data_IF_360005720858
#
_entry.id   IF_360005720858
#
_cell.length_a   1.000
_cell.length_b   1.000
_cell.length_c   1.000
_cell.angle_alpha   90.00
_cell.angle_beta   90.00
_cell.angle_gamma   90.00
#
_symmetry.space_group_name_H-M   'P 1'
#
loop_
_entity.id
_entity.type
_entity.pdbx_description
1 polymer ?
#
# COMPACT_ATOMS: atom_id res chain seq x y z
N UNK A 1 -12.76 -14.85 -10.81
CA UNK A 1 -11.98 -13.86 -10.96
C UNK A 1 -12.21 -12.72 -9.71
N UNK A 2 -10.75 -13.20 -8.70
CA UNK A 2 -10.70 -12.44 -7.27
C UNK A 2 -9.70 -10.81 -7.74
N UNK A 3 -10.69 -9.41 -7.54
CA UNK A 3 -9.76 -8.49 -7.73
C UNK A 3 -9.23 -8.06 -6.61
N UNK A 4 -8.22 -7.51 -6.28
CA UNK A 4 -7.31 -6.37 -5.30
C UNK A 4 -7.15 -5.47 -5.77
N UNK A 5 -7.26 -4.05 -5.15
CA UNK A 5 -6.80 -2.98 -5.40
C UNK A 5 -5.55 -2.76 -4.76
N UNK A 6 -4.49 -2.23 -5.01
CA UNK A 6 -3.35 -2.20 -4.33
C UNK A 6 -2.91 -0.91 -4.27
N UNK A 7 -2.70 0.22 -3.49
CA UNK A 7 -2.18 1.76 -3.17
C UNK A 7 -0.93 1.43 -2.21
N UNK A 8 -0.12 2.41 -2.06
CA UNK A 8 0.99 2.51 -1.37
C UNK A 8 0.74 4.27 -0.83
N UNK A 9 1.38 5.08 0.19
CA UNK A 9 1.76 6.10 0.79
C UNK A 9 2.64 6.02 1.60
N UNK A 10 3.21 6.97 2.08
CA UNK A 10 3.46 7.84 3.07
C UNK A 10 3.02 8.40 4.07
N UNK A 11 3.23 9.43 5.64
CA UNK A 11 2.29 9.50 5.81
C UNK A 11 2.15 11.44 5.18
N UNK A 12 2.86 12.02 4.58
CA UNK A 12 2.65 12.68 3.85
C UNK A 12 1.72 13.29 3.02
N UNK A 13 1.42 11.84 2.43
CA UNK A 13 0.40 11.42 1.19
C UNK A 13 -0.95 10.47 1.97
N UNK A 14 -0.68 10.49 3.30
CA UNK A 14 -1.81 9.17 3.59
C UNK A 14 -3.03 9.63 3.76
N UNK A 15 -3.55 11.10 3.47
CA UNK A 15 -4.97 11.74 3.57
C UNK A 15 -5.56 11.64 2.35
N UNK A 16 -4.56 11.53 0.86
CA UNK A 16 -5.34 11.41 -0.12
C UNK A 16 -4.96 9.92 -0.56
N UNK A 17 -4.79 9.01 0.13
CA UNK A 17 -4.76 7.05 -0.22
C UNK A 17 -5.96 6.69 0.78
N UNK A 18 -6.28 7.66 2.26
CA UNK A 18 -7.28 7.98 3.13
C UNK A 18 -8.47 7.97 2.41
N UNK A 19 -8.90 9.30 1.30
CA UNK A 19 -9.62 9.55 0.34
C UNK A 19 -10.04 8.55 -0.75
N UNK A 20 -8.84 8.07 -1.21
CA UNK A 20 -9.20 7.24 -2.08
C UNK A 20 -10.15 5.56 -1.90
N UNK A 21 -9.13 5.11 -0.41
CA UNK A 21 -9.59 4.14 0.07
C UNK A 21 -11.29 4.49 0.39
N UNK A 22 -11.57 5.12 1.10
CA UNK A 22 -13.20 5.99 1.35
C UNK A 22 -13.86 6.30 -0.06
N UNK A 23 -13.62 6.01 -0.73
CA UNK A 23 -14.01 6.46 -2.32
C UNK A 23 -14.82 5.35 -2.85
N UNK A 24 -13.64 4.35 -2.78
CA UNK A 24 -13.82 2.92 -3.25
C UNK A 24 -14.92 1.95 -2.34
N UNK A 25 -14.90 2.27 -1.21
CA UNK A 25 -15.43 1.76 0.07
C UNK A 25 -17.15 2.28 0.13
N UNK A 26 -17.37 3.23 -0.45
CA UNK A 26 -18.27 4.13 -0.52
C UNK A 26 -19.07 2.97 -2.13
N UNK A 27 -18.68 2.66 -2.74
CA UNK A 27 -19.43 1.89 -3.95
C UNK A 27 -19.62 0.67 -3.68
N UNK A 28 -21.10 0.30 -3.96
CA UNK A 28 -21.60 -1.14 -3.45
C UNK A 28 -20.54 -2.22 -4.02
N UNK A 29 -19.68 -2.45 -5.31
CA UNK A 29 -18.80 -3.09 -5.52
C UNK A 29 -17.43 -3.23 -4.51
N UNK A 30 -17.30 -1.99 -4.28
CA UNK A 30 -16.08 -1.46 -3.39
C UNK A 30 -15.99 -2.55 -1.99
N UNK A 31 -17.25 -2.24 -1.03
CA UNK A 31 -17.49 -3.05 -0.01
C UNK A 31 -16.72 -4.62 -0.17
N UNK A 32 -17.06 -5.15 -1.03
CA UNK A 32 -16.31 -6.57 -0.36
C UNK A 32 -15.04 -6.58 -1.89
N UNK A 33 -14.20 -5.86 -2.16
CA UNK A 33 -12.93 -5.69 -3.04
C UNK A 33 -11.86 -5.78 -2.16
N UNK A 34 -10.74 -6.67 -2.13
CA UNK A 34 -9.82 -6.45 -1.38
C UNK A 34 -8.72 -5.16 -1.78
N UNK A 35 -8.53 -4.85 -0.52
CA UNK A 35 -7.74 -4.01 -0.35
C UNK A 35 -6.09 -3.77 0.21
N UNK A 36 -5.04 -4.23 -0.72
CA UNK A 36 -3.75 -4.44 -0.39
C UNK A 36 -3.27 -3.09 -0.41
N UNK A 37 -2.40 -2.68 0.99
CA UNK A 37 -1.18 -1.33 0.99
C UNK A 37 0.12 -1.62 1.60
N UNK A 38 0.74 -0.65 0.48
CA UNK A 38 2.35 -0.68 0.78
C UNK A 38 2.66 0.13 1.64
N UNK A 39 3.02 0.26 2.88
CA UNK A 39 3.21 1.13 3.99
C UNK A 39 4.91 1.07 3.85
N UNK A 40 5.03 3.03 3.23
CA UNK A 40 5.98 3.71 2.97
C UNK A 40 7.16 4.22 4.20
N UNK A 41 6.02 4.68 5.18
CA UNK A 41 6.25 5.48 6.37
C UNK A 41 4.81 5.94 6.72
N UNK A 42 4.08 5.58 6.86
CA UNK A 42 2.77 5.84 7.73
C UNK A 42 3.19 5.90 9.40
N UNK A 43 2.31 6.93 10.20
CA UNK A 43 2.65 6.69 11.64
C UNK A 43 2.07 5.77 12.26
N UNK A 44 1.74 5.20 13.24
CA UNK A 44 1.05 4.50 13.80
C UNK A 44 -0.09 4.58 14.10
N UNK A 45 -0.45 5.61 14.21
CA UNK A 45 -2.13 6.07 14.31
C UNK A 45 -2.77 5.50 12.88
N UNK A 46 -2.15 5.83 11.65
CA UNK A 46 -2.59 6.27 10.00
C UNK A 46 -2.25 4.47 9.86
N UNK A 47 -1.40 3.83 9.99
CA UNK A 47 -1.54 2.13 10.49
C UNK A 47 -2.57 1.48 11.16
N UNK A 48 -2.65 1.96 12.52
CA UNK A 48 -4.14 1.39 13.02
C UNK A 48 -5.52 2.23 12.42
N UNK A 49 -5.87 3.04 11.71
CA UNK A 49 -6.98 3.33 10.61
C UNK A 49 -6.95 2.20 9.43
N UNK A 50 -5.49 2.23 8.88
CA UNK A 50 -6.15 1.65 8.00
C UNK A 50 -5.87 -0.08 7.68
N UNK A 51 -5.63 -0.48 9.18
CA UNK A 51 -5.80 -1.84 9.59
C UNK A 51 -7.54 -1.98 9.93
N UNK A 52 -8.48 -1.32 9.86
CA UNK A 52 -9.86 -1.49 9.70
C UNK A 52 -10.76 -1.08 8.40
N UNK A 53 -9.14 -0.53 7.61
CA UNK A 53 -10.01 -0.26 5.97
C UNK A 53 -9.72 -1.32 5.17
N UNK A 54 -8.28 -1.60 5.25
CA UNK A 54 -7.75 -2.66 4.16
C UNK A 54 -7.65 -4.43 4.39
N UNK A 55 -7.14 -4.97 3.44
CA UNK A 55 -7.53 -6.31 4.07
C UNK A 55 -5.67 -6.89 4.38
N UNK A 56 -5.27 -6.24 3.58
CA UNK A 56 -3.44 -6.31 3.72
C UNK A 56 -2.50 -5.22 3.88
N UNK A 57 -1.75 -4.82 4.59
CA UNK A 57 -1.29 -4.14 4.66
C UNK A 57 0.93 -4.95 4.88
N UNK A 58 1.49 -4.27 4.04
CA UNK A 58 2.97 -5.06 3.67
C UNK A 58 4.07 -3.76 3.86
N UNK A 59 4.91 -4.00 4.39
CA UNK A 59 5.85 -2.50 4.71
C UNK A 59 7.30 -3.25 3.28
N UNK A 60 6.97 -3.11 2.47
CA UNK A 60 8.23 -3.54 1.35
C UNK A 60 9.66 -3.03 1.69
N UNK A 61 10.36 -3.40 1.41
CA UNK A 61 11.80 -3.60 1.80
C UNK A 61 12.80 -3.19 -0.12
N UNK A 62 13.98 -3.33 0.17
CA UNK A 62 15.16 -3.45 -1.04
C UNK A 62 15.23 -4.71 -1.48
N UNK A 63 14.35 -5.37 -2.21
CA UNK A 63 14.40 -6.66 -2.57
C UNK A 63 15.14 -6.94 -4.01
N UNK A 64 15.80 -5.95 -4.20
CA UNK A 64 16.87 -5.57 -5.60
C UNK A 64 18.50 -4.95 -4.85
N UNK A 65 19.47 -4.86 -5.67
CA UNK A 65 20.33 -4.44 -5.13
C UNK A 65 20.64 -3.86 -6.23
N UNK A 66 21.07 -2.03 -6.27
CA UNK A 66 21.32 -1.69 -7.68
C UNK A 66 22.76 -0.71 -7.17
N UNK A 67 23.04 0.49 -8.33
CA UNK A 67 23.62 1.38 -7.81
C UNK A 67 23.00 2.52 -7.36
N UNK A 68 23.46 3.44 -6.48
CA UNK A 68 22.82 4.72 -5.74
C UNK A 68 21.32 4.16 -4.80
N UNK A 69 21.59 2.58 -4.54
CA UNK A 69 20.20 2.34 -3.30
C UNK A 69 20.30 3.06 -2.26
N UNK A 70 21.38 3.72 -1.60
CA UNK A 70 21.28 4.00 -0.24
C UNK A 70 20.86 5.91 -0.40
N UNK A 71 21.09 5.96 -1.74
CA UNK A 71 20.58 7.88 -1.54
C UNK A 71 19.07 7.44 -2.39
N UNK A 72 18.63 6.35 -2.72
CA UNK A 72 17.39 6.52 -3.47
C UNK A 72 16.29 6.73 -2.38
N UNK A 73 15.60 7.26 -3.12
CA UNK A 73 14.25 7.92 -2.47
C UNK A 73 13.32 6.52 -1.76
N UNK A 74 12.69 6.39 -0.58
CA UNK A 74 12.09 5.67 -0.01
C UNK A 74 11.16 5.06 -0.58
N UNK A 75 9.80 5.71 -1.23
CA UNK A 75 8.78 5.78 -2.30
C UNK A 75 9.22 4.66 -3.14
N UNK A 76 10.27 4.39 -3.45
CA UNK A 76 10.79 3.20 -5.06
C UNK A 76 10.66 1.89 -4.53
N UNK A 77 10.86 1.65 -2.75
CA UNK A 77 10.63 0.35 -2.17
C UNK A 77 9.20 -0.11 -2.92
N UNK A 78 7.82 0.32 -2.61
CA UNK A 78 6.66 0.39 -3.48
C UNK A 78 6.45 -0.02 -4.64
N UNK A 79 7.10 0.89 -5.61
CA UNK A 79 7.43 0.41 -6.96
C UNK A 79 8.05 -0.66 -7.16
N UNK A 80 9.63 -0.92 -6.51
CA UNK A 80 10.29 -2.26 -6.61
C UNK A 80 9.36 -3.47 -6.16
N UNK A 81 8.14 -3.58 -5.18
CA UNK A 81 7.77 -4.85 -4.88
C UNK A 81 6.67 -5.06 -5.63
N UNK A 82 6.22 -4.27 -6.74
CA UNK A 82 5.28 -4.60 -7.48
C UNK A 82 5.35 -6.13 -8.21
N UNK A 83 6.25 -6.51 -8.89
CA UNK A 83 6.56 -8.02 -9.13
C UNK A 83 6.24 -9.14 -8.52
N UNK A 84 6.29 -8.59 -6.76
CA UNK A 84 6.19 -9.73 -5.55
C UNK A 84 4.63 -9.42 -5.06
N UNK A 85 3.70 -8.86 -5.83
CA UNK A 85 2.41 -8.44 -5.69
C UNK A 85 1.88 -9.71 -5.17
N UNK A 86 1.76 -10.32 -6.31
CA UNK A 86 1.19 -12.06 -5.95
C UNK A 86 1.55 -13.24 -5.14
N UNK A 87 2.59 -12.68 -4.44
CA UNK A 87 3.47 -13.06 -2.97
C UNK A 87 3.12 -12.60 -2.33
N UNK A 88 2.71 -11.23 -2.05
CA UNK A 88 2.71 -10.37 -1.02
C UNK A 88 1.00 -10.22 -0.21
N UNK A 89 0.19 -10.43 -1.45
CA UNK A 89 -1.22 -9.98 -1.17
C UNK A 89 -2.03 -11.40 -1.65
N UNK A 90 -1.52 -13.06 -1.52
CA UNK A 90 -2.15 -14.10 -1.82
C UNK A 90 -3.48 -14.28 -0.50
#
# INVERSE_FOLDING_TARGET
>A
MQIIIIAAADANYFELVRGTILSVREKPEGKNVAIGFFDLGCTPEQLQWLETQVNFIQKPDWNFDFPGKQAAPHYIKGLLARPFSAQLFS
#
